data_IF_995732795349
#
_entry.id   IF_995732795349
#
_cell.length_a   1.000
_cell.length_b   1.000
_cell.length_c   1.000
_cell.angle_alpha   90.00
_cell.angle_beta   90.00
_cell.angle_gamma   90.00
#
_symmetry.space_group_name_H-M   'P 1'
#
loop_
_entity.id
_entity.type
_entity.pdbx_description
1 polymer ?
#
# COMPACT_ATOMS: atom_id res chain seq x y z
N UNK A 1 32.12 1.60 30.03
CA UNK A 1 30.44 2.06 29.55
C UNK A 1 30.10 0.50 29.56
N UNK A 2 28.74 0.36 30.30
CA UNK A 2 28.08 -0.88 30.90
C UNK A 2 28.24 -1.58 29.93
N UNK A 3 28.42 -3.13 30.13
CA UNK A 3 28.04 -4.00 29.11
C UNK A 3 26.93 -4.71 28.75
N UNK A 4 25.67 -4.02 29.82
CA UNK A 4 24.43 -3.75 29.22
C UNK A 4 24.25 -3.18 28.32
N UNK A 5 24.63 -2.11 28.47
CA UNK A 5 24.66 -0.89 27.39
C UNK A 5 24.95 -1.11 26.14
N UNK A 6 26.13 -2.08 25.71
CA UNK A 6 26.72 -2.56 24.64
C UNK A 6 25.56 -3.50 23.90
N UNK A 7 25.23 -4.79 24.96
CA UNK A 7 24.06 -5.44 24.47
C UNK A 7 22.73 -5.03 23.86
N UNK A 8 22.79 -3.60 24.80
CA UNK A 8 21.05 -2.92 23.95
C UNK A 8 21.19 -2.38 22.91
N UNK A 9 22.45 -1.63 22.80
CA UNK A 9 22.99 -0.87 21.23
C UNK A 9 22.77 -1.95 20.51
N UNK A 10 23.76 -3.06 20.35
CA UNK A 10 24.00 -4.19 19.20
C UNK A 10 22.49 -4.64 19.24
N UNK A 11 21.74 -5.35 19.82
CA UNK A 11 19.97 -5.63 19.93
C UNK A 11 19.48 -4.88 18.79
N UNK A 12 19.59 -3.62 19.28
CA UNK A 12 18.67 -2.40 18.87
C UNK A 12 19.65 -1.67 17.38
N UNK A 13 20.81 -2.36 16.95
CA UNK A 13 21.53 -2.13 15.46
C UNK A 13 21.42 -3.53 14.85
N UNK A 14 20.87 -4.37 15.45
CA UNK A 14 20.79 -5.42 14.77
C UNK A 14 19.22 -5.65 13.85
N UNK A 15 18.26 -5.34 14.70
CA UNK A 15 17.20 -4.90 14.68
C UNK A 15 16.80 -4.18 13.32
N UNK A 16 17.25 -3.48 13.44
CA UNK A 16 17.25 -2.01 12.94
C UNK A 16 17.50 -2.33 11.44
N UNK A 17 19.07 -2.90 11.14
CA UNK A 17 19.24 -3.11 10.31
C UNK A 17 18.50 -4.70 9.27
N UNK A 18 18.05 -5.25 10.26
CA UNK A 18 16.96 -6.39 9.37
C UNK A 18 15.67 -6.01 8.74
N UNK A 19 15.11 -5.04 9.66
CA UNK A 19 13.89 -3.50 9.11
C UNK A 19 13.83 -3.05 8.28
N UNK A 20 15.10 -2.08 8.25
CA UNK A 20 15.36 -0.94 7.26
C UNK A 20 15.35 -1.12 5.74
N UNK A 21 16.12 -2.11 5.40
CA UNK A 21 16.22 -2.88 4.11
C UNK A 21 14.86 -2.83 3.40
N UNK A 22 14.05 -3.26 4.26
CA UNK A 22 12.44 -4.49 3.57
C UNK A 22 11.97 -2.88 3.84
N UNK A 23 11.82 -2.02 5.27
CA UNK A 23 11.07 -1.13 4.71
C UNK A 23 11.28 -0.19 3.62
N UNK A 24 12.25 0.28 3.99
CA UNK A 24 13.11 1.38 2.76
C UNK A 24 12.55 0.87 1.58
N UNK A 25 12.89 -0.60 0.66
CA UNK A 25 12.20 -1.22 -0.03
C UNK A 25 10.85 -0.89 -0.56
N UNK A 26 9.69 -1.45 0.45
CA UNK A 26 8.43 -1.85 0.43
C UNK A 26 7.89 0.30 0.28
N UNK A 27 8.49 1.06 1.24
CA UNK A 27 8.16 2.08 1.66
C UNK A 27 8.48 3.37 -0.58
N UNK A 28 9.53 2.66 -0.88
CA UNK A 28 9.86 3.28 -1.88
C UNK A 28 9.09 2.89 -3.11
N UNK A 29 8.40 1.36 -2.79
CA UNK A 29 7.47 0.78 -3.92
C UNK A 29 6.20 1.56 -3.99
N UNK A 30 5.59 2.29 -2.59
CA UNK A 30 4.35 2.74 -2.07
C UNK A 30 5.05 4.73 -2.51
N UNK A 31 5.70 4.81 -2.83
CA UNK A 31 6.06 6.05 -3.60
C UNK A 31 5.85 6.38 -5.05
N UNK A 32 5.98 5.11 -5.53
CA UNK A 32 6.11 5.12 -6.96
C UNK A 32 4.78 5.70 -7.66
N UNK A 33 3.74 4.82 -7.18
CA UNK A 33 2.06 5.22 -7.59
C UNK A 33 1.85 6.92 -7.42
N UNK A 34 2.49 7.57 -5.92
CA UNK A 34 2.16 8.72 -5.44
C UNK A 34 3.30 9.60 -6.89
N UNK A 35 4.24 9.54 -7.15
CA UNK A 35 5.10 10.40 -8.31
C UNK A 35 4.70 10.16 -8.93
N UNK A 36 4.18 9.06 -9.64
CA UNK A 36 3.32 8.84 -10.77
C UNK A 36 2.09 10.09 -11.11
N UNK A 37 1.23 9.28 -9.63
CA UNK A 37 -0.66 10.33 -9.54
C UNK A 37 0.25 12.04 -9.60
N UNK A 38 0.86 12.60 -9.15
CA UNK A 38 1.26 14.17 -9.02
C UNK A 38 1.79 14.25 -10.40
N UNK A 39 2.68 13.56 -11.69
CA UNK A 39 2.94 13.67 -12.76
C UNK A 39 1.80 13.25 -13.79
N UNK A 40 0.82 13.25 -13.33
CA UNK A 40 -0.37 12.46 -14.74
C UNK A 40 -1.38 13.57 -14.19
N UNK A 41 -1.81 13.79 -12.53
CA UNK A 41 -2.88 14.91 -12.27
C UNK A 41 -2.81 16.12 -11.90
N UNK A 42 -1.50 16.45 -11.76
CA UNK A 42 -0.96 17.86 -11.33
C UNK A 42 -0.36 18.36 -12.59
N UNK A 43 0.66 17.58 -13.62
CA UNK A 43 1.47 18.13 -14.31
C UNK A 43 1.07 17.93 -15.38
N UNK A 44 0.55 17.20 -16.21
CA UNK A 44 0.28 16.71 -17.13
C UNK A 44 -1.03 17.43 -18.11
N UNK A 45 -0.89 18.02 -18.82
CA UNK A 45 -1.35 18.77 -19.78
C UNK A 45 -2.08 18.21 -20.73
N UNK A 46 -1.89 17.45 -21.05
CA UNK A 46 -2.56 16.20 -22.85
C UNK A 46 -2.66 14.53 -22.47
N UNK A 47 -3.89 14.50 -22.81
CA UNK A 47 -4.39 13.08 -22.54
C UNK A 47 -3.42 12.61 -24.10
N UNK A 48 -2.32 12.12 -23.97
CA UNK A 48 -1.75 11.23 -25.23
C UNK A 48 -1.41 9.91 -24.68
N UNK A 49 -0.88 9.11 -26.16
CA UNK A 49 -1.04 7.47 -25.86
C UNK A 49 0.11 7.69 -24.34
N UNK A 50 0.85 8.72 -24.43
CA UNK A 50 2.02 8.67 -23.21
C UNK A 50 0.93 8.51 -21.49
N UNK A 51 0.41 9.53 -21.93
CA UNK A 51 -0.64 10.01 -20.65
C UNK A 51 -1.15 8.49 -20.34
N UNK A 52 -1.44 7.61 -20.78
CA UNK A 52 -2.60 7.07 -21.01
C UNK A 52 -1.69 5.40 -20.42
N UNK A 53 -0.73 5.10 -21.42
CA UNK A 53 0.59 4.55 -20.60
C UNK A 53 1.04 4.39 -19.35
N UNK A 54 1.19 5.97 -18.75
CA UNK A 54 1.65 6.11 -17.24
C UNK A 54 0.45 5.55 -16.45
N UNK A 55 -0.82 6.20 -16.64
CA UNK A 55 -2.22 5.92 -16.15
C UNK A 55 -2.25 4.40 -15.80
N UNK A 56 -1.73 3.47 -16.89
CA UNK A 56 -1.67 2.20 -16.78
C UNK A 56 -0.83 1.60 -15.52
N UNK A 57 0.48 2.03 -15.60
CA UNK A 57 1.89 1.61 -14.73
C UNK A 57 1.03 2.38 -13.58
N UNK A 58 0.16 3.34 -13.25
CA UNK A 58 -0.21 4.12 -12.19
C UNK A 58 -0.87 2.82 -11.43
N UNK A 59 -2.12 2.40 -12.18
CA UNK A 59 -2.93 1.60 -11.79
C UNK A 59 -2.33 0.14 -11.37
N UNK A 60 -1.23 -0.19 -12.32
CA UNK A 60 -0.32 -1.53 -11.59
C UNK A 60 0.48 -1.60 -10.43
N UNK A 61 0.89 -0.46 -10.21
CA UNK A 61 1.52 -0.01 -9.18
C UNK A 61 0.79 0.75 -7.45
N UNK A 62 -0.19 0.99 -8.14
CA UNK A 62 -1.05 1.32 -6.63
C UNK A 62 -1.87 0.49 -5.74
N UNK A 63 -1.86 -0.57 -6.03
CA UNK A 63 -1.58 -1.92 -4.87
C UNK A 63 -0.45 -2.05 -3.82
N UNK A 64 0.91 -1.82 -4.50
CA UNK A 64 1.47 -1.89 -4.10
C UNK A 64 1.82 -0.39 -2.76
N UNK A 65 1.36 0.62 -2.68
CA UNK A 65 0.52 1.50 -1.36
C UNK A 65 0.37 0.75 -0.35
N UNK A 66 -1.12 0.09 -0.58
CA UNK A 66 -2.27 -0.71 -0.09
C UNK A 66 -1.23 -1.74 0.61
N UNK A 67 -0.30 -2.84 0.08
CA UNK A 67 0.41 -3.73 0.69
C UNK A 67 0.91 -3.29 2.04
N UNK A 68 1.39 -2.28 1.80
CA UNK A 68 2.20 -1.38 3.36
C UNK A 68 1.57 -1.99 4.81
N UNK A 69 0.17 -1.50 4.31
CA UNK A 69 -0.92 -2.35 5.77
C UNK A 69 -0.75 -3.56 6.18
N UNK A 70 -0.31 -4.52 5.02
CA UNK A 70 0.04 -5.90 5.83
C UNK A 70 1.23 -6.83 5.66
N UNK A 71 2.31 -4.87 5.81
CA UNK A 71 3.67 -5.69 6.18
C UNK A 71 3.83 -5.97 7.26
N UNK A 72 3.20 -5.51 8.46
CA UNK A 72 3.07 -5.86 9.64
C UNK A 72 3.41 -7.17 10.57
N UNK A 73 2.62 -7.75 9.56
CA UNK A 73 3.13 -9.95 9.65
C UNK A 73 4.69 -9.61 10.00
N UNK A 74 5.88 -9.02 9.38
CA UNK A 74 6.86 -8.66 9.89
C UNK A 74 7.57 -8.41 11.34
N UNK A 75 7.05 -7.79 11.78
CA UNK A 75 6.83 -7.78 13.68
C UNK A 75 6.82 -8.44 13.74
N UNK A 76 5.84 -9.93 13.67
CA UNK A 76 5.58 -11.00 14.06
C UNK A 76 6.80 -11.37 13.96
N UNK A 77 7.28 -11.94 13.16
CA UNK A 77 8.50 -12.58 12.39
C UNK A 77 10.21 -12.07 13.26
N UNK A 78 9.79 -10.90 13.05
CA UNK A 78 11.16 -10.63 13.89
C UNK A 78 10.92 -10.35 15.01
N UNK A 79 9.82 -10.17 16.03
CA UNK A 79 9.46 -10.25 17.62
C UNK A 79 10.03 -11.45 18.01
N UNK A 80 9.69 -12.71 17.27
CA UNK A 80 10.02 -14.05 17.62
C UNK A 80 11.64 -14.50 18.50
N UNK A 81 12.66 -13.48 17.61
CA UNK A 81 13.90 -13.63 17.29
C UNK A 81 14.26 -12.72 18.58
N UNK A 82 13.91 -11.58 19.22
CA UNK A 82 14.31 -10.30 19.93
C UNK A 82 13.23 -10.28 21.26
N UNK A 83 14.13 -9.75 22.16
CA UNK A 83 13.72 -9.32 23.31
C UNK A 83 11.92 -8.05 23.10
N UNK A 84 11.11 -8.90 24.17
CA UNK A 84 9.96 -7.65 24.12
C UNK A 84 9.90 -5.99 24.25
N UNK A 85 11.23 -5.94 24.55
CA UNK A 85 11.41 -4.37 24.70
C UNK A 85 12.13 -3.89 23.64
N UNK A 86 12.82 -4.37 22.53
CA UNK A 86 12.86 -3.85 21.17
C UNK A 86 11.61 -4.41 20.31
N UNK A 87 10.56 -4.83 21.02
CA UNK A 87 9.53 -4.77 19.88
C UNK A 87 9.10 -3.48 19.92
N UNK A 88 8.24 -3.30 20.93
CA UNK A 88 7.90 -2.42 21.68
C UNK A 88 8.25 -0.92 21.37
N UNK A 89 9.45 -1.17 21.64
CA UNK A 89 10.45 0.57 21.44
C UNK A 89 10.90 0.98 20.69
N UNK A 90 10.85 -0.34 19.36
CA UNK A 90 11.53 -0.27 18.21
C UNK A 90 11.11 -0.51 17.17
N UNK A 91 10.00 -1.57 16.73
CA UNK A 91 9.64 -1.93 15.60
C UNK A 91 8.53 -1.84 15.62
N UNK A 92 7.36 -1.55 16.26
CA UNK A 92 5.94 -1.35 16.63
C UNK A 92 6.06 0.35 16.60
N UNK A 93 6.85 1.41 17.19
CA UNK A 93 7.04 2.40 16.21
C UNK A 93 7.39 3.03 15.05
N UNK A 94 8.42 1.95 14.52
CA UNK A 94 9.15 2.16 13.14
C UNK A 94 8.49 1.58 12.41
N UNK A 95 7.40 0.52 12.33
CA UNK A 95 6.29 0.22 11.55
C UNK A 95 5.18 0.94 11.56
N UNK A 96 4.71 1.37 12.84
CA UNK A 96 3.49 2.46 12.82
C UNK A 96 4.20 3.82 11.80
N UNK A 97 5.30 4.26 11.84
CA UNK A 97 5.54 5.56 10.65
C UNK A 97 5.68 4.74 9.33
N UNK A 98 6.03 3.46 9.36
CA UNK A 98 5.97 3.17 7.77
C UNK A 98 4.71 2.95 7.18
N UNK A 99 3.82 2.57 7.84
CA UNK A 99 2.40 2.16 7.55
C UNK A 99 2.21 3.48 7.78
N UNK A 100 1.76 4.47 8.50
CA UNK A 100 1.41 5.20 7.85
C UNK A 100 1.53 6.58 6.96
N UNK A 101 2.93 6.39 6.50
CA UNK A 101 4.08 7.18 5.15
C UNK A 101 3.25 6.51 4.41
N UNK A 102 3.22 4.79 3.95
CA UNK A 102 2.95 4.52 3.01
C UNK A 102 1.44 4.69 2.30
N UNK A 103 0.46 4.34 3.31
CA UNK A 103 -0.70 4.39 3.45
C UNK A 103 -1.40 6.01 3.03
N UNK A 104 -0.53 6.98 3.60
CA UNK A 104 -1.24 8.25 3.36
C UNK A 104 -0.57 8.70 2.02
N UNK A 105 0.75 8.03 1.27
CA UNK A 105 0.97 8.18 -0.07
C UNK A 105 -0.11 7.29 -1.01
N UNK A 106 -0.87 5.96 -0.61
CA UNK A 106 -1.82 5.91 -0.90
C UNK A 106 -3.33 6.85 -1.20
N UNK A 107 -3.56 7.28 -0.33
CA UNK A 107 -4.40 8.23 -0.16
C UNK A 107 -4.34 9.72 -0.77
N UNK A 108 -3.26 10.19 -0.91
CA UNK A 108 -2.99 11.54 -1.90
C UNK A 108 -2.81 11.09 -2.65
N UNK A 109 -2.65 9.91 -3.56
CA UNK A 109 -2.40 9.68 -4.84
C UNK A 109 -4.29 9.80 -4.94
N UNK A 110 -4.91 8.63 -4.75
CA UNK A 110 -6.54 8.89 -4.83
C UNK A 110 -6.81 10.42 -4.71
N UNK A 111 -6.65 10.98 -3.89
CA UNK A 111 -6.85 12.45 -3.65
C UNK A 111 -7.07 13.31 -5.04
N UNK A 112 -5.66 12.84 -5.23
CA UNK A 112 -5.18 14.02 -6.70
C UNK A 112 -6.02 13.36 -8.11
N UNK A 113 -6.29 11.96 -7.89
CA UNK A 113 -6.98 11.60 -9.18
C UNK A 113 -8.66 12.11 -8.64
N UNK A 114 -9.58 11.95 -7.68
CA UNK A 114 -10.91 12.59 -7.54
C UNK A 114 -10.41 14.04 -7.69
N UNK A 115 -9.95 14.97 -7.55
CA UNK A 115 -9.76 16.40 -7.89
C UNK A 115 -9.23 16.56 -9.39
N UNK A 116 -8.68 15.54 -9.76
CA UNK A 116 -8.67 15.84 -11.68
C UNK A 116 -9.66 15.51 -12.28
N UNK A 117 -10.77 14.18 -11.65
CA UNK A 117 -11.61 13.98 -12.26
C UNK A 117 -13.02 14.90 -11.97
N UNK A 118 -13.06 15.54 -10.76
CA UNK A 118 -13.95 16.95 -10.47
C UNK A 118 -13.46 17.76 -11.62
N UNK A 119 -12.08 18.59 -11.48
CA UNK A 119 -12.21 19.76 -12.46
C UNK A 119 -12.44 19.59 -13.84
N UNK A 120 -12.53 17.79 -13.89
CA UNK A 120 -12.67 17.65 -15.57
C UNK A 120 -14.07 16.94 -16.20
N UNK A 121 -14.75 17.94 -14.79
CA UNK A 121 -16.91 17.25 -14.88
C UNK A 121 -16.69 16.25 -14.96
N UNK A 122 -15.51 15.19 -14.62
CA UNK A 122 -16.48 13.51 -14.62
C UNK A 122 -16.05 13.41 -12.85
N UNK A 123 -17.09 14.70 -11.98
CA UNK A 123 -17.30 14.16 -11.13
C UNK A 123 -18.42 12.42 -10.47
N UNK A 124 -19.23 12.86 -11.96
CA UNK A 124 -20.38 11.48 -11.47
C UNK A 124 -19.30 9.82 -11.29
N UNK A 125 -18.43 9.66 -11.91
CA UNK A 125 -17.45 8.79 -11.86
C UNK A 125 -16.50 8.52 -10.92
N UNK A 126 -16.56 9.58 -9.82
CA UNK A 126 -15.21 9.65 -8.77
C UNK A 126 -15.61 8.38 -7.82
N UNK A 127 -16.45 7.93 -7.85
CA UNK A 127 -17.22 7.13 -6.66
C UNK A 127 -17.03 5.64 -7.55
N UNK A 128 -17.13 5.47 -8.94
CA UNK A 128 -16.69 4.01 -9.54
C UNK A 128 -15.43 3.97 -9.47
N UNK A 129 -14.56 5.21 -9.74
CA UNK A 129 -13.71 5.22 -9.99
C UNK A 129 -12.51 4.47 -8.81
N UNK A 130 -12.95 5.28 -7.50
CA UNK A 130 -12.91 4.94 -6.27
C UNK A 130 -12.42 3.56 -5.81
N UNK A 131 -13.90 3.34 -6.12
CA UNK A 131 -14.30 1.88 -5.64
C UNK A 131 -13.36 0.51 -6.51
N UNK A 132 -13.33 0.69 -7.96
CA UNK A 132 -12.08 -0.05 -8.55
C UNK A 132 -10.69 0.03 -8.02
N UNK A 133 -10.61 1.07 -7.96
CA UNK A 133 -8.73 1.62 -6.95
C UNK A 133 -9.26 0.47 -5.92
N UNK A 134 -9.96 0.89 -5.25
CA UNK A 134 -10.10 -0.02 -3.94
C UNK A 134 -10.00 -1.32 -3.92
N UNK A 135 -10.63 -2.12 -4.83
CA UNK A 135 -10.68 -3.30 -5.55
C UNK A 135 -9.31 -4.14 -5.92
N UNK A 136 -8.63 -3.19 -6.80
CA UNK A 136 -7.12 -3.86 -7.59
C UNK A 136 -6.29 -3.93 -5.93
N UNK A 137 -6.44 -2.91 -5.29
CA UNK A 137 -5.65 -2.87 -4.29
C UNK A 137 -5.66 -3.92 -3.27
N UNK A 138 -7.11 -3.86 -2.74
CA UNK A 138 -7.81 -5.09 -2.39
C UNK A 138 -7.24 -6.83 -2.35
N UNK A 139 -7.61 -6.90 -3.98
CA UNK A 139 -6.59 -8.10 -4.89
C UNK A 139 -5.69 -8.12 -5.30
N UNK A 140 -4.36 -6.74 -4.51
CA UNK A 140 -3.18 -7.23 -4.69
C UNK A 140 -3.21 -7.45 -3.58
N UNK A 141 -3.18 -6.92 -2.76
CA UNK A 141 -2.98 -7.69 -1.40
C UNK A 141 -3.27 -9.32 -1.43
N UNK A 142 -4.91 -9.72 -1.52
CA UNK A 142 -5.02 -10.79 -1.93
C UNK A 142 -3.94 -11.66 -2.30
N UNK A 143 -3.30 -11.55 -3.64
CA UNK A 143 -2.70 -12.04 -4.30
C UNK A 143 -1.38 -12.44 -3.46
N UNK A 144 -0.45 -11.48 -3.09
CA UNK A 144 0.64 -11.45 -2.57
C UNK A 144 0.87 -12.29 -1.24
N UNK A 145 0.15 -11.89 -0.34
CA UNK A 145 -0.37 -12.79 0.83
C UNK A 145 -0.74 -13.70 1.13
N UNK A 146 -1.94 -14.00 0.48
CA UNK A 146 -2.58 -15.54 0.50
C UNK A 146 -2.25 -16.20 -1.19
N UNK A 147 -2.07 -15.92 -2.21
CA UNK A 147 -1.82 -16.39 -3.15
C UNK A 147 0.18 -16.74 -3.21
N UNK A 148 0.32 -16.24 -2.42
CA UNK A 148 1.91 -15.46 -2.50
C UNK A 148 2.54 -15.42 -3.90
N UNK A 149 1.26 -15.02 -5.12
CA UNK A 149 2.22 -14.40 -6.12
C UNK A 149 3.14 -12.98 -6.13
N UNK A 150 3.89 -12.94 -7.16
CA UNK A 150 4.47 -11.12 -6.81
C UNK A 150 4.20 -10.65 -8.16
N UNK A 151 4.44 -9.57 -8.73
CA UNK A 151 4.20 -8.85 -9.18
C UNK A 151 4.79 -9.31 -11.28
N UNK A 152 5.86 -10.11 -10.65
CA UNK A 152 6.41 -10.79 -12.06
C UNK A 152 5.91 -11.96 -12.51
N UNK A 153 4.77 -13.11 -11.49
CA UNK A 153 3.74 -14.11 -12.17
C UNK A 153 2.91 -13.34 -12.77
N UNK A 154 2.39 -12.30 -12.91
CA UNK A 154 1.79 -11.58 -13.86
C UNK A 154 2.23 -11.43 -15.07
N UNK A 155 3.46 -11.61 -15.76
CA UNK A 155 4.05 -11.43 -16.49
C UNK A 155 4.71 -12.62 -17.16
N UNK A 156 5.31 -13.79 -16.24
CA UNK A 156 5.72 -15.13 -16.44
C UNK A 156 4.51 -16.00 -16.71
N UNK A 157 3.27 -15.82 -15.29
CA UNK A 157 2.12 -17.08 -15.74
C UNK A 157 1.25 -15.97 -15.51
N UNK A 158 0.42 -15.30 -16.39
CA UNK A 158 -1.37 -14.62 -16.57
C UNK A 158 -2.05 -15.54 -16.29
N UNK A 159 -1.78 -17.05 -17.45
CA UNK A 159 -3.13 -17.52 -17.07
C UNK A 159 -3.40 -18.39 -15.65
N UNK A 160 -2.36 -18.64 -15.26
CA UNK A 160 -2.40 -19.11 -13.83
C UNK A 160 -2.49 -18.45 -12.69
N UNK A 161 -2.67 -17.35 -12.72
CA UNK A 161 -2.53 -16.44 -11.61
C UNK A 161 -4.01 -15.85 -11.94
N UNK A 162 -4.65 -15.45 -13.44
CA UNK A 162 -6.11 -15.40 -13.18
C UNK A 162 -6.80 -16.69 -13.17
N UNK A 163 -6.76 -17.46 -13.61
CA UNK A 163 -7.66 -18.89 -13.28
C UNK A 163 -7.35 -19.02 -11.60
N UNK A 164 -6.55 -19.14 -10.69
CA UNK A 164 -6.58 -19.27 -9.51
C UNK A 164 -7.52 -17.98 -8.72
N UNK A 165 -7.51 -16.55 -9.00
CA UNK A 165 -7.74 -15.48 -8.84
C UNK A 165 -9.42 -15.76 -9.26
N UNK A 166 -10.00 -16.10 -10.60
CA UNK A 166 -11.09 -17.03 -10.55
C UNK A 166 -11.56 -18.05 -9.92
N UNK A 167 -11.17 -18.96 -9.66
CA UNK A 167 -11.14 -20.19 -8.49
C UNK A 167 -11.44 -19.31 -7.42
N UNK A 168 -10.79 -18.77 -6.96
CA UNK A 168 -11.07 -18.07 -5.70
C UNK A 168 -12.36 -17.01 -5.30
N UNK A 169 -12.59 -16.58 -6.51
CA UNK A 169 -13.95 -15.67 -6.31
C UNK A 169 -15.22 -16.68 -6.26
N UNK A 170 -14.91 -17.94 -6.58
CA UNK A 170 -16.08 -18.57 -6.35
C UNK A 170 -15.89 -19.22 -4.87
N UNK A 171 -15.11 -18.98 -3.93
CA UNK A 171 -14.92 -19.50 -2.45
C UNK A 171 -15.45 -18.29 -1.54
N UNK A 172 -16.88 -18.99 -0.85
CA UNK A 172 -17.94 -17.97 -0.16
C UNK A 172 -16.67 -17.14 1.03
N UNK A 173 -15.86 -18.21 1.98
CA UNK A 173 -14.76 -17.24 2.92
C UNK A 173 -13.72 -16.69 2.25
N UNK A 174 -13.22 -16.98 1.16
CA UNK A 174 -12.44 -16.12 0.01
C UNK A 174 -12.95 -14.26 0.13
N UNK A 175 -14.15 -15.07 -0.76
CA UNK A 175 -15.12 -13.41 -1.25
C UNK A 175 -15.45 -12.89 0.24
N UNK A 176 -15.81 -13.14 1.48
CA UNK A 176 -16.02 -12.81 2.50
C UNK A 176 -14.61 -11.95 3.19
N UNK A 177 -13.48 -12.86 3.17
CA UNK A 177 -12.31 -11.83 3.39
C UNK A 177 -12.00 -10.53 2.98
N UNK A 178 -12.05 -11.09 1.37
CA UNK A 178 -12.00 -9.60 0.08
C UNK A 178 -12.91 -8.12 0.82
N UNK A 179 -14.21 -8.91 0.83
CA UNK A 179 -14.90 -7.75 1.11
C UNK A 179 -14.89 -6.93 2.60
N UNK A 180 -14.56 -7.60 3.81
CA UNK A 180 -14.44 -7.25 4.55
C UNK A 180 -12.85 -6.27 4.36
N UNK A 181 -11.66 -6.95 4.01
CA UNK A 181 -10.28 -6.05 3.72
C UNK A 181 -10.85 -4.86 2.21
N UNK A 182 -11.58 -4.53 1.60
CA UNK A 182 -12.70 -3.70 1.34
C UNK A 182 -12.84 -2.45 1.57
N UNK A 183 -13.93 -3.11 2.89
CA UNK A 183 -14.46 -2.43 3.52
C UNK A 183 -13.10 -1.57 4.77
N UNK A 184 -12.80 -2.10 5.30
CA UNK A 184 -11.20 -1.83 6.22
C UNK A 184 -10.64 -0.90 5.07
N UNK A 185 -10.10 -0.84 4.06
CA UNK A 185 -8.86 -0.31 2.69
C UNK A 185 -10.02 0.79 2.97
N UNK A 186 -11.31 1.14 2.84
CA UNK A 186 -12.45 2.20 2.19
C UNK A 186 -12.65 2.99 3.11
N UNK A 187 -12.92 2.49 4.47
CA UNK A 187 -13.12 3.08 5.73
C UNK A 187 -11.82 4.28 6.61
N UNK A 188 -10.72 3.55 6.12
CA UNK A 188 -9.44 3.94 6.28
C UNK A 188 -8.63 5.25 5.45
N UNK A 189 -9.19 4.75 4.50
CA UNK A 189 -8.82 5.85 2.86
C UNK A 189 -9.81 6.85 3.39
N UNK A 190 -10.81 7.06 3.48
CA UNK A 190 -12.07 7.82 3.55
C UNK A 190 -11.53 8.75 5.03
N UNK A 191 -11.66 7.92 6.27
CA UNK A 191 -10.96 8.59 7.26
C UNK A 191 -10.21 9.47 7.39
N UNK A 192 -8.45 8.49 6.51
CA UNK A 192 -7.41 9.38 5.95
C UNK A 192 -7.71 10.62 5.56
N UNK A 193 -8.52 10.69 4.53
CA UNK A 193 -8.87 11.58 3.60
C UNK A 193 -9.13 13.01 4.30
N UNK A 194 -10.54 12.69 4.97
CA UNK A 194 -11.02 13.71 6.00
C UNK A 194 -10.22 13.95 6.66
N UNK A 195 -9.25 13.22 7.41
CA UNK A 195 -7.93 14.41 8.45
C UNK A 195 -7.20 15.43 7.39
N UNK A 196 -6.98 14.91 6.01
CA UNK A 196 -6.03 15.62 5.50
C UNK A 196 -6.72 16.91 4.65
N UNK A 197 -8.02 16.66 4.28
CA UNK A 197 -8.30 17.94 3.92
C UNK A 197 -9.11 18.91 4.83
N UNK A 198 -9.38 19.00 6.36
CA UNK A 198 -9.47 19.82 7.75
C UNK A 198 -7.51 19.67 7.72
N UNK A 199 -6.39 19.98 7.67
CA UNK A 199 -5.42 20.37 7.64
C UNK A 199 -4.92 21.18 6.31
N UNK A 200 -5.57 20.97 5.02
CA UNK A 200 -5.05 21.58 3.90
C UNK A 200 -5.96 22.78 3.33
N UNK A 201 -7.21 22.91 4.27
CA UNK A 201 -7.99 23.98 3.99
C UNK A 201 -8.58 24.58 3.36
N UNK A 202 -9.34 23.63 3.09
CA UNK A 202 -10.94 23.89 2.42
C UNK A 202 -11.66 24.91 3.41
#
# INVERSE_FOLDING_TARGET
>A
MNEQLIKVIKIAGDLLSQSNNRIAWNLFLAFIPLGISYYLFKVAQQRNFIWWLIALIFLAFLPNASYILTDSIHIIELSANYPTWATICILIPQYTLFIIAGFEAYVISLSWLNDYLINNGLKKYTIVIQAIAHCLCVLGIYLGRFERFNSWDLVTMPVTVLVKTAEDLFDLWKILTLAIAFLIVWLLAEFTGLINSKFMGD
#
